data_IF_247614816678
#
_entry.id   IF_247614816678
#
_cell.length_a   1.000
_cell.length_b   1.000
_cell.length_c   1.000
_cell.angle_alpha   90.00
_cell.angle_beta   90.00
_cell.angle_gamma   90.00
#
_symmetry.space_group_name_H-M   'P 1'
#
loop_
_entity.id
_entity.type
_entity.pdbx_description
1 polymer ?
#
# COMPACT_ATOMS: atom_id res chain seq x y z
N UNK A 1 -19.27 -21.32 -12.25
CA UNK A 1 -18.38 -19.58 -12.68
C UNK A 1 -19.63 -18.77 -12.65
N UNK A 2 -19.39 -17.31 -12.28
CA UNK A 2 -20.65 -16.23 -12.28
C UNK A 2 -20.09 -15.37 -13.47
N UNK A 3 -20.78 -15.02 -14.33
CA UNK A 3 -20.27 -14.23 -14.94
C UNK A 3 -20.18 -12.32 -14.46
N UNK A 4 -21.13 -12.26 -13.57
CA UNK A 4 -20.89 -11.21 -12.82
C UNK A 4 -19.80 -10.58 -12.00
N UNK A 5 -19.43 -11.86 -11.02
CA UNK A 5 -18.19 -11.81 -10.21
C UNK A 5 -16.91 -11.89 -11.10
N UNK A 6 -17.28 -12.90 -12.09
CA UNK A 6 -15.91 -12.64 -12.66
C UNK A 6 -15.64 -11.26 -13.75
N UNK A 7 -16.64 -10.53 -14.24
CA UNK A 7 -16.51 -8.92 -14.65
C UNK A 7 -16.33 -7.93 -13.55
N UNK A 8 -16.79 -8.17 -12.44
CA UNK A 8 -16.60 -7.40 -11.09
C UNK A 8 -15.02 -7.20 -10.86
N UNK A 9 -14.17 -9.04 -10.73
CA UNK A 9 -12.95 -8.81 -10.49
C UNK A 9 -11.68 -8.57 -11.55
N UNK A 10 -12.38 -8.57 -12.93
CA UNK A 10 -11.40 -8.31 -13.89
C UNK A 10 -11.18 -6.53 -13.93
N UNK A 11 -12.64 -6.23 -13.70
CA UNK A 11 -13.01 -4.81 -13.92
C UNK A 11 -12.05 -4.23 -12.51
N UNK A 12 -12.08 -5.13 -11.28
CA UNK A 12 -11.41 -4.10 -10.07
C UNK A 12 -9.77 -4.11 -10.11
N UNK A 13 -9.23 -5.50 -10.80
CA UNK A 13 -7.93 -5.61 -11.16
C UNK A 13 -7.11 -4.21 -12.16
N UNK A 14 -8.42 -3.96 -13.12
CA UNK A 14 -7.88 -2.86 -13.68
C UNK A 14 -8.08 -1.64 -12.86
N UNK A 15 -9.08 -0.97 -11.97
CA UNK A 15 -9.19 -0.64 -11.16
C UNK A 15 -8.17 -0.42 -10.43
N UNK A 16 -7.30 -1.11 -9.59
CA UNK A 16 -5.92 -1.25 -8.66
C UNK A 16 -4.92 -0.97 -9.57
N UNK A 17 -4.68 -1.42 -11.01
CA UNK A 17 -4.01 -1.07 -12.11
C UNK A 17 -4.19 0.39 -12.16
N UNK A 18 -5.02 1.24 -12.12
CA UNK A 18 -5.60 2.75 -12.02
C UNK A 18 -4.69 3.47 -10.83
N UNK A 19 -4.82 2.55 -9.74
CA UNK A 19 -4.57 3.44 -8.81
C UNK A 19 -2.79 3.50 -8.37
N UNK A 20 -1.98 2.60 -9.31
CA UNK A 20 -0.74 2.54 -9.00
C UNK A 20 -0.48 3.50 -10.55
N UNK A 21 -0.79 3.61 -11.89
CA UNK A 21 -0.88 3.79 -12.81
C UNK A 21 -1.92 4.29 -13.79
N UNK A 22 -2.21 5.45 -13.59
CA UNK A 22 -1.59 6.93 -13.30
C UNK A 22 -1.83 7.27 -11.43
N UNK A 23 -2.88 6.82 -11.11
CA UNK A 23 -3.11 7.42 -9.27
C UNK A 23 -1.77 7.49 -8.84
N UNK A 24 -0.90 6.62 -8.60
CA UNK A 24 0.35 6.61 -7.47
C UNK A 24 1.21 7.58 -8.44
N UNK A 25 1.31 7.15 -9.62
CA UNK A 25 2.61 8.27 -10.25
C UNK A 25 2.21 9.64 -10.46
N UNK A 26 1.08 10.36 -10.54
CA UNK A 26 0.44 11.57 -10.49
C UNK A 26 0.71 12.05 -8.83
N UNK A 27 -0.16 11.05 -8.02
CA UNK A 27 0.05 12.00 -6.71
C UNK A 27 1.38 11.98 -5.75
N UNK A 28 2.56 11.07 -6.59
CA UNK A 28 3.52 11.36 -5.97
C UNK A 28 4.56 12.29 -6.88
N UNK A 29 4.10 12.43 -8.61
CA UNK A 29 4.71 12.91 -9.34
C UNK A 29 4.80 14.61 -9.29
N UNK A 30 3.31 14.74 -8.91
CA UNK A 30 3.12 16.55 -8.46
C UNK A 30 3.84 17.00 -7.00
N UNK A 31 4.18 16.02 -6.29
CA UNK A 31 4.39 16.28 -4.72
C UNK A 31 5.97 16.24 -5.04
N UNK A 32 6.97 15.54 -5.80
CA UNK A 32 8.14 15.64 -6.07
C UNK A 32 8.87 17.15 -6.67
N UNK A 33 9.61 17.41 -6.43
CA UNK A 33 10.44 18.86 -7.65
C UNK A 33 10.27 18.54 -8.71
N UNK A 34 10.25 19.46 -9.29
CA UNK A 34 10.43 19.41 -10.82
C UNK A 34 10.69 18.84 -11.87
N UNK A 35 12.42 18.61 -11.12
CA UNK A 35 13.65 17.66 -12.32
C UNK A 35 13.37 16.72 -11.73
N UNK A 36 12.54 15.44 -10.81
CA UNK A 36 12.30 14.70 -10.36
C UNK A 36 11.10 13.82 -10.91
N UNK A 37 10.30 14.59 -11.89
CA UNK A 37 8.70 14.11 -11.68
C UNK A 37 8.67 12.57 -13.00
N UNK A 38 9.74 12.57 -13.86
CA UNK A 38 9.66 11.54 -14.97
C UNK A 38 10.56 10.26 -13.70
N UNK A 39 11.21 10.25 -12.96
CA UNK A 39 12.02 9.49 -12.01
C UNK A 39 11.17 9.22 -11.20
N UNK A 40 9.67 9.60 -10.67
CA UNK A 40 8.53 9.00 -9.90
C UNK A 40 7.95 8.71 -10.93
N UNK A 41 7.32 8.88 -11.74
CA UNK A 41 6.74 8.31 -13.15
C UNK A 41 7.62 6.64 -13.58
N UNK A 42 8.74 6.92 -13.62
CA UNK A 42 9.35 5.87 -14.35
C UNK A 42 9.63 4.59 -13.42
N UNK A 43 9.66 4.82 -12.06
CA UNK A 43 9.45 4.50 -10.90
C UNK A 43 8.39 3.52 -10.12
N UNK A 44 7.16 3.73 -10.61
CA UNK A 44 5.84 3.62 -10.80
C UNK A 44 5.84 2.49 -12.14
N UNK A 45 5.92 2.79 -13.49
CA UNK A 45 5.86 2.08 -14.92
C UNK A 45 6.75 1.07 -14.67
N UNK A 46 8.09 0.66 -13.99
CA UNK A 46 8.80 -0.24 -14.28
C UNK A 46 8.72 -1.39 -13.30
N UNK A 47 8.15 -0.80 -12.09
CA UNK A 47 7.57 -1.47 -10.71
C UNK A 47 6.41 -2.77 -11.39
N UNK A 48 5.14 -1.95 -12.24
CA UNK A 48 4.45 -2.81 -12.92
C UNK A 48 5.10 -3.63 -13.54
N UNK A 49 5.91 -3.54 -14.73
CA UNK A 49 6.70 -4.30 -15.53
C UNK A 49 7.20 -5.79 -14.92
N UNK A 50 8.24 -5.18 -13.99
CA UNK A 50 8.99 -6.04 -13.07
C UNK A 50 8.15 -7.12 -12.35
N UNK A 51 7.18 -6.46 -11.43
CA UNK A 51 6.19 -7.61 -10.48
C UNK A 51 5.48 -8.12 -10.92
N UNK A 52 4.58 -8.15 -12.51
CA UNK A 52 4.40 -8.50 -12.94
C UNK A 52 5.00 -9.86 -13.70
N UNK A 53 5.82 -10.09 -13.74
CA UNK A 53 6.85 -10.71 -14.62
C UNK A 53 7.29 -11.37 -13.48
N UNK A 54 7.46 -11.00 -12.29
CA UNK A 54 8.10 -11.75 -11.31
C UNK A 54 6.87 -12.64 -10.52
N UNK A 55 5.62 -11.82 -10.53
CA UNK A 55 4.46 -12.39 -9.95
C UNK A 55 4.05 -13.97 -10.45
N UNK A 56 4.20 -13.56 -12.11
CA UNK A 56 3.97 -15.36 -13.15
C UNK A 56 4.76 -15.87 -12.75
N UNK A 57 6.05 -15.17 -12.64
CA UNK A 57 6.80 -16.57 -12.62
C UNK A 57 7.43 -17.23 -11.38
N UNK A 58 7.13 -16.54 -10.46
CA UNK A 58 7.18 -17.28 -8.90
C UNK A 58 6.31 -16.92 -7.90
N UNK A 59 6.20 -15.18 -7.79
CA UNK A 59 5.45 -14.78 -6.67
C UNK A 59 3.99 -14.87 -6.27
N UNK A 60 3.45 -15.47 -7.57
CA UNK A 60 2.22 -15.91 -7.10
C UNK A 60 1.89 -17.64 -6.17
N UNK A 61 3.09 -18.17 -6.78
CA UNK A 61 2.96 -19.37 -6.41
C UNK A 61 3.55 -19.10 -4.42
N UNK A 62 5.04 -18.20 -4.51
CA UNK A 62 5.23 -18.59 -2.94
C UNK A 62 4.09 -17.41 -2.31
N UNK A 63 3.03 -16.83 -2.68
CA UNK A 63 2.05 -16.22 -1.89
C UNK A 63 0.82 -17.02 -1.57
N UNK A 64 0.24 -17.80 -2.93
CA UNK A 64 -1.23 -18.83 -2.95
C UNK A 64 -0.94 -19.60 -3.23
N UNK A 65 0.00 -20.71 -4.02
CA UNK A 65 0.58 -22.03 -4.04
C UNK A 65 0.35 -22.69 -2.83
N UNK A 66 0.08 -23.69 -2.63
CA UNK A 66 0.11 -24.88 -1.92
C UNK A 66 1.31 -24.87 -0.58
N UNK A 67 1.28 -24.84 0.66
CA UNK A 67 2.20 -24.53 1.62
C UNK A 67 3.09 -25.61 2.06
N UNK A 68 4.42 -24.96 1.35
CA UNK A 68 5.57 -25.82 1.22
C UNK A 68 6.30 -25.53 2.90
N UNK A 69 6.38 -24.32 3.77
CA UNK A 69 6.98 -24.55 4.33
C UNK A 69 6.14 -24.02 5.95
N UNK A 70 5.20 -25.05 6.30
CA UNK A 70 4.24 -25.14 7.95
C UNK A 70 3.42 -22.99 8.04
N UNK A 71 3.42 -23.11 6.99
CA UNK A 71 2.45 -21.69 7.33
C UNK A 71 3.46 -20.33 6.64
N UNK A 72 4.55 -20.85 6.12
CA UNK A 72 5.93 -19.15 6.47
C UNK A 72 5.99 -19.15 4.39
N UNK A 73 5.61 -20.20 3.89
CA UNK A 73 5.78 -19.88 2.70
C UNK A 73 5.03 -21.20 1.20
N UNK A 74 4.40 -20.39 0.80
CA UNK A 74 3.76 -21.25 -0.49
C UNK A 74 4.74 -22.20 -1.45
N UNK A 75 4.60 -23.21 -2.16
CA UNK A 75 5.88 -23.69 -2.86
C UNK A 75 5.87 -23.60 -4.26
N UNK A 76 6.20 -24.08 -5.08
CA UNK A 76 6.51 -23.48 -6.36
C UNK A 76 5.59 -24.55 -7.77
N UNK A 77 4.85 -24.99 -6.98
CA UNK A 77 4.06 -26.02 -7.92
C UNK A 77 3.29 -24.77 -8.80
N UNK A 78 2.87 -23.67 -8.53
CA UNK A 78 2.11 -23.03 -9.60
C UNK A 78 3.19 -22.26 -10.19
N UNK A 79 4.49 -22.15 -10.11
CA UNK A 79 5.62 -21.18 -11.02
C UNK A 79 4.91 -21.64 -12.34
N UNK A 80 5.59 -20.03 -13.06
CA UNK A 80 4.97 -20.05 -14.49
C UNK A 80 3.83 -19.95 -14.89
N UNK A 81 2.84 -20.10 -13.23
CA UNK A 81 1.10 -20.41 -13.22
C UNK A 81 0.86 -22.17 -13.98
N UNK A 82 1.50 -22.71 -13.56
CA UNK A 82 1.26 -24.28 -13.90
C UNK A 82 0.38 -24.29 -13.06
N UNK A 83 -0.95 -25.38 -13.66
CA UNK A 83 -2.17 -25.10 -13.05
C UNK A 83 -3.57 -24.39 -12.79
N UNK A 84 -2.57 -23.36 -13.23
CA UNK A 84 -3.34 -22.06 -12.64
C UNK A 84 -4.24 -21.54 -14.07
N UNK A 85 -5.18 -21.66 -14.41
CA UNK A 85 -6.24 -21.75 -15.71
C UNK A 85 -7.48 -20.80 -15.50
N UNK A 86 -8.66 -21.09 -16.45
CA UNK A 86 -9.78 -20.43 -16.61
C UNK A 86 -10.50 -21.78 -15.84
N UNK A 87 -9.99 -22.54 -14.93
CA UNK A 87 -10.92 -23.39 -14.27
C UNK A 87 -10.81 -22.40 -12.55
N UNK A 88 -12.01 -22.30 -11.84
CA UNK A 88 -12.10 -21.37 -10.76
C UNK A 88 -11.17 -23.11 -9.88
N UNK A 89 -10.65 -21.98 -8.74
CA UNK A 89 -9.52 -22.60 -7.38
C UNK A 89 -10.86 -22.64 -6.52
N UNK A 90 -11.41 -23.56 -6.22
CA UNK A 90 -12.48 -23.14 -5.08
C UNK A 90 -12.36 -23.11 -3.69
N UNK A 91 -10.90 -23.03 -3.69
CA UNK A 91 -10.61 -23.06 -2.20
C UNK A 91 -10.08 -21.01 -1.63
N UNK A 92 -9.88 -20.43 -3.37
CA UNK A 92 -9.63 -19.12 -3.22
C UNK A 92 -11.06 -18.63 -3.17
N UNK A 93 -11.55 -18.84 -4.56
CA UNK A 93 -13.27 -18.11 -5.22
C UNK A 93 -13.76 -19.01 -6.31
N UNK A 94 -14.59 -19.77 -5.82
CA UNK A 94 -15.55 -20.51 -6.47
C UNK A 94 -16.03 -20.34 -7.32
N UNK A 95 -16.45 -19.08 -7.64
CA UNK A 95 -17.22 -18.25 -8.52
C UNK A 95 -16.47 -17.77 -9.98
N UNK A 96 -15.49 -17.67 -9.64
CA UNK A 96 -14.81 -16.77 -10.99
C UNK A 96 -13.29 -17.86 -11.02
N UNK A 97 -12.84 -17.22 -12.83
CA UNK A 97 -11.86 -18.54 -12.86
C UNK A 97 -10.35 -18.14 -12.31
N UNK A 98 -9.52 -19.14 -11.88
CA UNK A 98 -8.13 -19.04 -11.06
C UNK A 98 -7.39 -17.68 -11.69
N UNK A 99 -7.76 -17.32 -13.39
CA UNK A 99 -6.78 -16.25 -13.78
C UNK A 99 -7.44 -14.61 -13.26
N UNK A 100 -8.73 -15.10 -13.04
CA UNK A 100 -8.98 -13.74 -12.78
C UNK A 100 -8.86 -13.30 -11.14
N UNK A 101 -8.93 -14.49 -10.48
CA UNK A 101 -8.12 -14.23 -8.88
C UNK A 101 -6.67 -14.15 -8.61
N UNK A 102 -5.61 -14.71 -9.91
CA UNK A 102 -4.44 -14.32 -9.66
C UNK A 102 -4.51 -12.81 -10.39
N UNK A 103 -4.90 -12.43 -11.57
CA UNK A 103 -4.32 -11.42 -12.20
C UNK A 103 -5.03 -9.63 -11.12
N UNK A 104 -6.00 -10.05 -10.08
CA UNK A 104 -6.43 -9.69 -8.53
C UNK A 104 -5.36 -9.13 -8.09
N UNK A 105 -4.68 -10.18 -7.37
CA UNK A 105 -3.71 -10.15 -6.37
C UNK A 105 -2.43 -9.93 -6.79
N UNK A 106 -2.12 -10.66 -8.17
CA UNK A 106 -0.84 -9.43 -8.68
C UNK A 106 -1.20 -7.55 -8.52
N UNK A 107 -1.92 -7.09 -8.84
CA UNK A 107 -2.65 -5.65 -9.02
C UNK A 107 -1.73 -5.27 -7.26
N UNK A 108 -2.39 -6.58 -6.23
CA UNK A 108 -1.89 -5.62 -5.08
C UNK A 108 -0.06 -5.94 -4.82
N UNK A 109 0.36 -6.78 -5.44
CA UNK A 109 2.06 -7.10 -5.55
C UNK A 109 2.77 -6.45 -6.03
N UNK A 110 1.90 -5.93 -6.71
CA UNK A 110 2.46 -4.43 -7.92
C UNK A 110 2.58 -3.33 -7.25
N UNK A 111 1.46 -3.04 -6.56
CA UNK A 111 1.39 -1.31 -6.05
C UNK A 111 2.05 -1.65 -4.42
N UNK A 112 1.88 -2.81 -3.97
CA UNK A 112 2.69 -2.43 -2.48
C UNK A 112 4.51 -1.80 -2.49
N UNK A 113 5.20 -2.46 -3.43
CA UNK A 113 6.26 -1.46 -3.28
C UNK A 113 6.26 -0.29 -4.23
N UNK A 114 5.27 0.18 -4.79
CA UNK A 114 4.93 1.50 -5.38
C UNK A 114 4.68 1.77 -4.24
N UNK A 115 4.01 2.06 -3.17
CA UNK A 115 4.15 2.78 -2.21
C UNK A 115 5.80 3.38 -1.93
N UNK A 116 6.35 2.28 -1.37
CA UNK A 116 7.62 2.88 -1.09
C UNK A 116 8.45 4.05 -1.42
N UNK A 117 8.11 4.01 -2.78
CA UNK A 117 8.48 5.25 -3.79
C UNK A 117 8.94 6.91 -3.58
N UNK A 118 7.95 6.95 -2.49
CA UNK A 118 7.45 8.54 -1.78
C UNK A 118 8.57 8.34 -0.66
N UNK A 119 9.12 7.58 0.24
CA UNK A 119 9.89 8.29 1.00
C UNK A 119 11.56 8.11 0.49
N UNK A 120 11.87 7.56 -0.67
CA UNK A 120 13.17 7.90 -0.98
C UNK A 120 12.98 8.38 -2.76
N UNK A 121 11.95 9.70 -2.58
CA UNK A 121 11.94 9.76 -3.96
C UNK A 121 13.15 11.14 -4.07
N UNK A 122 13.90 11.13 -4.82
CA UNK A 122 14.86 11.95 -5.28
C UNK A 122 16.06 11.98 -5.03
N UNK A 123 16.30 10.91 -4.04
CA UNK A 123 17.96 10.38 -4.07
C UNK A 123 17.70 9.01 -4.26
N UNK A 124 16.99 8.30 -4.82
CA UNK A 124 17.56 6.73 -5.09
C UNK A 124 18.17 6.54 -6.42
N UNK A 125 19.20 5.66 -6.43
CA UNK A 125 19.59 5.12 -7.71
C UNK A 125 18.89 3.75 -8.43
N UNK A 126 18.10 4.17 -9.94
CA UNK A 126 17.43 3.04 -10.19
C UNK A 126 17.80 1.85 -10.58
N UNK A 127 19.05 1.80 -10.68
CA UNK A 127 19.61 -0.04 -11.09
C UNK A 127 19.20 -0.59 -9.44
N UNK A 128 19.71 0.05 -8.49
CA UNK A 128 19.46 -0.34 -6.95
C UNK A 128 18.15 -0.38 -6.88
N UNK A 129 17.06 0.76 -7.20
CA UNK A 129 15.63 0.39 -6.78
C UNK A 129 15.02 -0.68 -7.55
N UNK A 130 15.94 -0.75 -8.76
CA UNK A 130 15.24 -2.07 -9.06
C UNK A 130 15.42 -3.76 -8.52
N UNK A 131 16.39 -3.02 -8.46
CA UNK A 131 17.06 -4.88 -7.67
C UNK A 131 16.42 -4.96 -6.39
N UNK A 132 16.55 -3.86 -5.44
CA UNK A 132 15.84 -4.15 -4.21
C UNK A 132 14.49 -4.33 -4.40
N UNK A 133 13.77 -3.68 -5.40
CA UNK A 133 12.00 -4.21 -5.21
C UNK A 133 11.70 -5.48 -5.79
N UNK A 134 12.57 -6.05 -6.36
CA UNK A 134 12.42 -7.43 -6.63
C UNK A 134 12.39 -8.53 -5.39
N UNK A 135 13.94 -7.74 -4.90
CA UNK A 135 13.94 -8.67 -3.48
C UNK A 135 12.91 -8.46 -2.54
N UNK A 136 12.43 -6.86 -2.56
CA UNK A 136 11.79 -6.89 -1.48
C UNK A 136 10.16 -7.45 -1.57
N UNK A 137 9.81 -7.56 -2.88
CA UNK A 137 8.45 -8.30 -3.30
C UNK A 137 8.65 -9.76 -2.99
N UNK A 138 9.81 -10.49 -2.93
CA UNK A 138 9.99 -11.81 -2.70
C UNK A 138 10.63 -12.00 -1.24
N UNK A 139 11.11 -11.08 -0.51
CA UNK A 139 11.22 -11.46 0.56
C UNK A 139 10.25 -10.93 1.71
N UNK A 140 9.85 -9.83 1.34
CA UNK A 140 8.40 -8.97 2.17
C UNK A 140 7.33 -9.38 1.77
N UNK A 141 7.23 -9.16 0.74
CA UNK A 141 5.20 -9.13 0.31
C UNK A 141 4.83 -10.65 0.08
N UNK A 142 5.67 -11.67 -0.78
CA UNK A 142 4.97 -12.69 -1.00
C UNK A 142 4.90 -13.58 -0.10
N UNK A 143 6.25 -13.49 1.44
CA UNK A 143 5.87 -14.55 3.10
C UNK A 143 4.63 -13.73 3.32
N UNK A 144 4.21 -12.45 4.12
CA UNK A 144 3.41 -11.78 4.35
C UNK A 144 1.99 -11.88 3.91
N UNK A 145 2.01 -11.93 2.35
CA UNK A 145 0.71 -12.03 1.70
C UNK A 145 0.95 -14.09 1.91
N UNK A 146 1.34 -14.95 2.00
CA UNK A 146 1.09 -16.40 2.31
C UNK A 146 0.66 -16.02 4.09
N UNK A 147 1.43 -16.01 4.84
CA UNK A 147 0.79 -16.01 6.07
C UNK A 147 -0.69 -15.17 6.34
N UNK A 148 -0.82 -14.20 5.69
CA UNK A 148 -2.21 -13.79 6.08
C UNK A 148 -2.97 -14.28 4.91
N UNK A 149 -3.19 -14.53 3.92
CA UNK A 149 -4.20 -14.81 3.06
C UNK A 149 -3.99 -16.33 2.34
N UNK A 150 -2.98 -16.70 2.33
CA UNK A 150 -2.33 -17.79 1.75
C UNK A 150 -3.40 -19.20 2.43
N UNK A 151 -3.53 -20.39 1.23
CA UNK A 151 -4.06 -21.47 2.70
C UNK A 151 -3.02 -22.24 3.20
N UNK A 152 -3.31 -22.39 4.79
CA UNK A 152 -2.08 -22.90 5.34
C UNK A 152 -1.26 -21.75 6.13
N UNK A 153 -1.36 -20.90 5.42
CA UNK A 153 -0.68 -19.34 6.13
C UNK A 153 -0.85 -19.43 8.06
N UNK A 154 0.49 -19.14 8.57
CA UNK A 154 0.44 -19.57 10.18
C UNK A 154 -0.54 -18.40 10.79
N UNK A 155 -0.79 -17.09 10.19
CA UNK A 155 -1.16 -15.78 10.69
C UNK A 155 -2.80 -16.04 10.41
N UNK A 156 -3.00 -16.38 8.96
CA UNK A 156 -4.55 -16.68 8.75
C UNK A 156 -5.18 -17.98 9.40
N UNK A 157 -4.36 -18.98 10.08
CA UNK A 157 -4.89 -20.15 11.12
C UNK A 157 -5.13 -19.15 12.27
N UNK A 158 -4.18 -18.67 12.69
CA UNK A 158 -4.61 -18.36 13.67
C UNK A 158 -5.87 -17.06 14.31
N UNK A 159 -6.08 -16.76 13.10
CA UNK A 159 -7.58 -16.15 12.34
C UNK A 159 -7.90 -14.86 12.46
N UNK A 160 -6.41 -14.42 12.01
CA UNK A 160 -6.14 -12.56 11.34
C UNK A 160 -7.14 -12.31 10.71
N UNK A 161 -7.77 -10.94 10.40
CA UNK A 161 -8.77 -10.40 9.47
C UNK A 161 -7.53 -9.29 9.04
N UNK A 162 -7.36 -9.97 7.46
CA UNK A 162 -6.98 -8.25 6.94
C UNK A 162 -7.60 -8.34 5.34
N UNK A 163 -8.65 -7.90 5.33
CA UNK A 163 -9.64 -7.95 4.04
C UNK A 163 -9.50 -7.69 2.46
N UNK A 164 -7.99 -6.24 2.81
CA UNK A 164 -7.46 -5.94 1.32
C UNK A 164 -6.07 -5.35 1.45
N UNK A 165 -5.70 -5.85 2.65
CA UNK A 165 -4.11 -5.28 2.79
C UNK A 165 -3.51 -4.31 3.84
N UNK A 166 -4.62 -4.26 5.09
CA UNK A 166 -3.94 -3.39 6.05
C UNK A 166 -2.12 -3.32 6.31
N UNK A 167 -2.11 -4.91 6.75
CA UNK A 167 -0.78 -5.42 7.10
C UNK A 167 -0.31 -5.54 5.69
N UNK A 168 -0.90 -6.70 4.98
CA UNK A 168 0.32 -7.24 3.99
C UNK A 168 0.99 -5.67 2.94
N UNK A 169 -0.16 -4.93 2.68
CA UNK A 169 0.30 -3.70 1.24
C UNK A 169 0.99 -2.33 2.52
N UNK A 170 0.06 -2.10 3.26
CA UNK A 170 0.02 -0.96 3.93
C UNK A 170 1.02 -0.71 5.40
N UNK A 171 0.90 -1.76 6.57
CA UNK A 171 1.84 -1.80 7.39
C UNK A 171 3.14 -1.94 6.71
N UNK A 172 3.43 -3.13 5.74
CA UNK A 172 4.21 -3.66 5.63
C UNK A 172 5.23 -2.53 4.47
N UNK A 173 4.39 -2.26 3.85
CA UNK A 173 5.48 -0.95 2.92
C UNK A 173 5.99 0.33 4.14
N UNK A 174 4.63 0.73 4.99
CA UNK A 174 5.18 2.16 5.62
C UNK A 174 5.72 1.87 6.53
N UNK A 175 6.15 0.45 7.39
CA UNK A 175 7.75 0.31 7.65
C UNK A 175 8.43 0.17 7.23
N UNK A 176 8.38 -0.21 5.93
CA UNK A 176 10.17 -0.48 4.92
C UNK A 176 10.50 0.81 4.84
N UNK A 177 9.44 1.62 4.26
CA UNK A 177 9.63 3.25 4.34
C UNK A 177 10.31 4.02 4.92
N UNK A 178 9.81 3.96 6.66
CA UNK A 178 10.95 4.44 7.49
C UNK A 178 11.91 3.45 7.72
N UNK A 179 12.19 2.69 7.62
CA UNK A 179 13.77 2.06 7.78
C UNK A 179 14.46 2.72 6.45
N UNK A 180 14.32 2.92 5.88
CA UNK A 180 14.77 3.50 4.28
C UNK A 180 15.07 4.79 4.23
N UNK A 181 13.73 5.41 5.07
CA UNK A 181 13.88 6.93 5.31
C UNK A 181 15.39 7.22 6.27
N UNK A 182 15.50 6.19 7.02
CA UNK A 182 16.85 6.44 8.02
C UNK A 182 17.86 5.83 7.27
N UNK A 183 17.77 4.81 6.67
CA UNK A 183 19.43 4.22 5.72
C UNK A 183 19.95 4.76 4.61
N UNK A 184 19.01 5.48 3.71
CA UNK A 184 19.47 6.59 2.83
C UNK A 184 19.42 7.62 3.12
N UNK A 185 19.28 8.33 4.21
CA UNK A 185 19.40 9.52 4.44
C UNK A 185 18.84 10.94 4.28
N UNK A 186 19.15 11.98 4.48
CA UNK A 186 18.40 13.46 4.45
C UNK A 186 18.87 13.45 2.49
N UNK A 187 17.84 14.15 1.95
CA UNK A 187 17.82 14.94 0.49
C UNK A 187 18.77 15.81 1.06
N UNK A 188 19.49 16.67 0.10
CA UNK A 188 20.53 17.73 0.14
C UNK A 188 19.79 18.85 0.36
N UNK A 189 19.68 19.62 1.45
CA UNK A 189 19.20 21.19 1.39
C UNK A 189 17.76 20.68 1.94
N UNK A 190 17.27 19.76 2.60
CA UNK A 190 16.11 19.86 3.30
C UNK A 190 16.43 20.17 4.39
N UNK A 191 17.00 20.61 5.17
CA UNK A 191 17.09 21.06 6.61
C UNK A 191 17.64 22.78 6.28
N UNK A 192 17.80 22.98 5.56
CA UNK A 192 18.10 24.83 5.04
C UNK A 192 17.01 24.75 3.80
N UNK A 193 16.50 24.50 3.29
CA UNK A 193 15.13 24.91 2.45
C UNK A 193 13.93 24.57 2.48
N UNK A 194 12.39 25.03 2.42
CA UNK A 194 11.22 23.97 2.05
C UNK A 194 11.39 23.35 1.17
N UNK A 195 11.17 22.51 0.49
CA UNK A 195 10.60 21.58 -0.69
C UNK A 195 9.37 21.59 -0.70
N UNK A 196 9.25 22.60 -1.86
CA UNK A 196 7.43 22.76 -2.51
C UNK A 196 6.78 21.90 -3.14
N UNK A 197 5.96 20.96 -3.37
CA UNK A 197 5.39 20.51 -4.54
C UNK A 197 5.13 21.56 -6.05
N UNK A 198 6.03 20.44 -6.71
CA UNK A 198 5.79 21.59 -8.33
C UNK A 198 4.22 21.49 -8.94
N UNK A 199 3.76 20.72 -8.82
CA UNK A 199 2.49 20.76 -9.18
C UNK A 199 1.42 19.93 -8.44
N UNK A 200 0.49 21.12 -7.93
CA UNK A 200 -0.35 20.42 -6.99
C UNK A 200 -2.02 20.24 -7.71
N UNK A 201 -1.92 20.40 -8.37
CA UNK A 201 -3.41 19.81 -9.14
C UNK A 201 -3.34 18.32 -9.77
N UNK A 202 -1.41 18.10 -10.29
CA UNK A 202 -1.17 16.70 -10.53
C UNK A 202 -1.47 15.53 -8.67
N UNK A 203 -1.40 16.16 -8.37
CA UNK A 203 -1.55 15.48 -6.26
C UNK A 203 -3.02 15.00 -6.52
N UNK A 204 -3.61 16.13 -6.67
CA UNK A 204 -5.32 16.04 -6.88
C UNK A 204 -5.71 15.40 -7.28
N UNK A 205 -5.22 15.36 -9.11
CA UNK A 205 -5.78 14.60 -10.00
C UNK A 205 -5.35 13.27 -9.29
N UNK A 206 -4.01 12.12 -9.14
CA UNK A 206 -3.91 11.35 -8.74
C UNK A 206 -4.23 10.76 -7.22
N UNK A 207 -4.56 12.04 -6.22
CA UNK A 207 -5.47 11.06 -4.69
C UNK A 207 -6.90 11.17 -5.19
N UNK A 208 -7.64 11.70 -6.60
CA UNK A 208 -8.98 11.62 -6.97
C UNK A 208 -8.59 10.07 -7.59
N UNK A 209 -7.67 9.56 -8.26
CA UNK A 209 -7.34 8.25 -8.79
C UNK A 209 -7.38 7.32 -8.26
N UNK A 210 -6.53 7.60 -6.69
CA UNK A 210 -6.63 6.98 -5.96
C UNK A 210 -7.80 6.24 -5.55
N UNK A 211 -8.35 7.25 -4.93
CA UNK A 211 -9.79 7.17 -4.28
C UNK A 211 -10.85 6.19 -5.13
N UNK A 212 -10.64 6.66 -6.34
CA UNK A 212 -11.65 5.80 -7.45
C UNK A 212 -11.18 4.30 -7.59
N UNK A 213 -10.14 4.10 -7.94
CA UNK A 213 -9.44 3.02 -8.02
C UNK A 213 -9.60 1.84 -6.44
N UNK A 214 -9.63 2.60 -5.10
CA UNK A 214 -9.70 1.79 -4.12
C UNK A 214 -10.93 1.45 -3.83
N UNK A 215 -12.49 1.75 -4.76
CA UNK A 215 -13.17 0.74 -5.12
C UNK A 215 -13.35 -0.73 -5.34
N UNK A 216 -12.02 -0.37 -6.59
CA UNK A 216 -11.61 -1.96 -6.79
C UNK A 216 -10.91 -2.81 -6.14
N UNK A 217 -9.84 -2.02 -5.23
CA UNK A 217 -9.06 -2.70 -3.84
C UNK A 217 -9.62 -3.05 -3.13
N UNK A 218 -10.79 -2.30 -2.38
CA UNK A 218 -11.76 -2.47 -0.91
C UNK A 218 -12.46 -4.01 -1.30
N UNK A 219 -13.59 -3.11 -2.54
CA UNK A 219 -14.57 -4.25 -2.85
C UNK A 219 -14.85 -5.19 -3.75
N UNK A 220 -13.38 -4.77 -4.62
CA UNK A 220 -12.91 -6.33 -5.39
C UNK A 220 -12.22 -7.37 -4.01
N UNK A 221 -12.14 -7.07 -3.08
CA UNK A 221 -11.38 -8.49 -2.72
C UNK A 221 -12.61 -9.16 -1.60
N UNK A 222 -14.02 -8.78 -2.05
CA UNK A 222 -15.32 -9.31 -1.99
C UNK A 222 -14.85 -11.31 -2.69
N UNK A 223 -14.17 -10.83 -3.97
CA UNK A 223 -13.98 -11.85 -5.20
C UNK A 223 -15.36 -12.02 -5.64
N UNK A 224 -16.12 -11.38 -5.43
CA UNK A 224 -17.64 -11.55 -6.27
C UNK A 224 -18.54 -10.17 -5.80
N UNK A 225 -19.13 -10.27 -7.10
CA UNK A 225 -20.53 -9.14 -6.83
C UNK A 225 -21.46 -9.24 -6.17
N UNK A 226 -21.44 -9.02 -5.00
CA UNK A 226 -22.65 -9.25 -3.77
C UNK A 226 -22.46 -8.48 -2.90
N UNK A 227 -23.44 -8.72 -1.54
CA UNK A 227 -23.81 -7.58 -0.39
C UNK A 227 -22.58 -7.39 0.07
N UNK A 228 -21.05 -7.98 0.24
CA UNK A 228 -20.36 -7.81 0.74
C UNK A 228 -19.47 -6.57 -0.07
N UNK A 229 -19.41 -6.79 -1.38
CA UNK A 229 -18.67 -6.08 -2.00
C UNK A 229 -19.01 -4.86 -1.80
N UNK A 230 -20.63 -4.62 -1.95
CA UNK A 230 -21.23 -3.18 -1.73
C UNK A 230 -21.01 -2.48 -0.69
N UNK A 231 -21.03 -3.62 0.78
CA UNK A 231 -20.09 -2.94 2.03
C UNK A 231 -19.25 -2.53 2.30
N UNK A 232 -18.36 -3.36 1.85
CA UNK A 232 -16.81 -2.97 1.91
C UNK A 232 -17.06 -1.53 0.54
N UNK A 233 -17.76 -1.27 -0.48
CA UNK A 233 -17.55 -0.24 -1.47
C UNK A 233 -18.07 1.18 -0.41
N UNK A 234 -18.92 0.81 0.53
CA UNK A 234 -19.70 2.11 1.22
C UNK A 234 -19.24 2.48 2.11
N UNK A 235 -18.84 1.38 3.06
CA UNK A 235 -16.99 1.69 3.99
C UNK A 235 -16.26 2.61 4.26
N UNK A 236 -15.42 1.76 2.33
CA UNK A 236 -14.49 2.59 2.18
C UNK A 236 -14.85 4.17 1.54
N UNK A 237 -15.81 4.44 0.89
CA UNK A 237 -16.34 5.62 0.52
C UNK A 237 -15.88 6.54 1.95
N UNK A 238 -16.91 6.23 2.70
CA UNK A 238 -17.18 7.24 4.43
C UNK A 238 -16.29 7.20 4.83
N UNK A 239 -15.20 6.21 5.08
CA UNK A 239 -14.23 6.20 5.86
C UNK A 239 -13.44 7.26 5.52
N UNK A 240 -13.25 7.63 3.86
CA UNK A 240 -12.04 7.97 3.48
C UNK A 240 -12.81 9.72 3.71
N UNK A 241 -14.15 10.47 3.23
CA UNK A 241 -14.84 11.40 3.23
C UNK A 241 -14.43 11.83 4.73
N UNK A 242 -14.65 10.73 5.51
CA UNK A 242 -14.89 11.30 7.24
C UNK A 242 -13.46 11.59 7.61
N UNK A 243 -12.24 11.10 7.18
CA UNK A 243 -10.92 10.93 7.22
C UNK A 243 -10.04 12.61 6.85
N UNK A 244 -10.88 12.88 5.37
CA UNK A 244 -10.08 14.14 4.75
C UNK A 244 -11.11 15.37 5.36
N UNK A 245 -12.37 14.96 6.04
CA UNK A 245 -12.96 15.99 6.53
C UNK A 245 -12.14 16.55 8.12
N UNK A 246 -12.08 15.15 7.98
CA UNK A 246 -11.05 15.50 9.74
C UNK A 246 -9.83 16.32 9.51
N UNK A 247 -8.95 15.93 8.80
CA UNK A 247 -7.69 16.72 8.54
C UNK A 247 -8.25 18.14 8.55
N UNK A 248 -9.10 18.52 7.53
CA UNK A 248 -9.51 19.40 6.86
C UNK A 248 -9.98 20.41 8.27
N UNK A 249 -10.50 20.27 8.83
CA UNK A 249 -10.85 20.83 10.58
C UNK A 249 -9.68 20.77 11.52
N UNK A 250 -9.16 19.80 11.53
CA UNK A 250 -7.44 20.15 12.15
C UNK A 250 -6.80 20.98 11.70
N UNK A 251 -6.80 21.48 10.31
CA UNK A 251 -6.24 22.29 9.58
C UNK A 251 -6.29 23.43 9.93
N UNK A 252 -7.81 23.75 9.79
CA UNK A 252 -8.43 25.16 10.07
C UNK A 252 -8.46 25.52 11.39
N UNK A 253 -8.34 24.87 12.74
CA UNK A 253 -8.05 24.75 14.27
C UNK A 253 -6.81 25.18 14.15
N UNK A 254 -5.93 24.81 13.37
CA UNK A 254 -4.26 25.14 13.81
C UNK A 254 -3.83 26.37 12.97
N UNK A 255 -4.34 26.36 11.81
CA UNK A 255 -3.29 26.94 10.77
C UNK A 255 -4.63 28.56 10.64
N UNK A 256 -5.69 28.06 10.79
CA UNK A 256 -6.89 29.14 10.11
C UNK A 256 -7.20 28.82 8.75
N UNK A 257 -7.18 27.78 8.03
CA UNK A 257 -7.47 27.90 6.66
C UNK A 257 -7.02 25.88 6.46
N UNK A 258 -8.18 25.57 5.86
CA UNK A 258 -7.54 23.99 5.23
C UNK A 258 -6.45 24.18 3.86
N UNK A 259 -6.02 23.12 4.21
CA UNK A 259 -5.14 23.10 2.30
C UNK A 259 -5.53 22.24 1.64
N UNK A 260 -5.67 22.42 0.43
CA UNK A 260 -6.04 20.91 -0.37
C UNK A 260 -5.40 19.65 -0.11
N UNK A 261 -3.96 19.94 -0.55
CA UNK A 261 -3.05 18.92 -0.17
C UNK A 261 -3.55 18.28 1.31
N UNK A 262 -3.75 18.50 2.20
CA UNK A 262 -4.43 18.35 3.46
C UNK A 262 -5.65 17.34 3.29
N UNK A 263 -6.79 17.91 2.63
CA UNK A 263 -7.84 17.01 2.61
C UNK A 263 -7.88 15.86 1.62
N UNK A 264 -6.80 16.17 0.47
CA UNK A 264 -6.18 14.45 0.04
C UNK A 264 -5.59 13.96 0.55
N UNK A 265 -4.99 14.00 1.26
CA UNK A 265 -3.37 13.48 2.19
C UNK A 265 -4.55 12.35 3.40
N UNK A 266 -5.79 13.56 4.26
CA UNK A 266 -6.55 12.94 5.09
C UNK A 266 -7.56 11.79 4.68
N UNK A 267 -7.94 11.84 3.40
CA UNK A 267 -8.68 10.90 2.47
C UNK A 267 -7.87 9.86 1.89
N UNK A 268 -6.71 9.98 1.44
CA UNK A 268 -5.61 8.72 1.63
C UNK A 268 -5.66 7.96 2.68
N UNK A 269 -5.46 8.56 4.19
CA UNK A 269 -5.62 8.19 5.32
C UNK A 269 -6.09 7.32 5.57
N UNK A 270 -7.65 7.55 5.00
CA UNK A 270 -8.71 6.58 5.26
C UNK A 270 -9.37 5.67 4.75
N UNK A 271 -8.79 5.93 3.55
CA UNK A 271 -8.64 4.64 2.51
C UNK A 271 -7.64 3.67 3.28
N UNK A 272 -6.51 4.18 3.15
CA UNK A 272 -5.75 3.06 4.11
C UNK A 272 -5.81 2.30 5.28
N UNK A 273 -6.62 2.97 6.17
CA UNK A 273 -7.31 2.34 7.42
C UNK A 273 -8.22 1.79 7.28
N UNK A 274 -9.01 2.29 6.51
CA UNK A 274 -10.76 1.13 6.33
C UNK A 274 -9.83 -0.07 5.54
N UNK A 275 -8.92 -0.35 4.56
CA UNK A 275 -8.61 -0.87 4.13
C UNK A 275 -8.73 -3.11 4.59
N UNK A 276 -8.20 -3.00 5.55
CA UNK A 276 -8.20 -4.18 6.51
C UNK A 276 -9.66 -4.17 6.72
N UNK A 277 -10.53 -3.51 7.49
CA UNK A 277 -11.92 -3.43 7.82
C UNK A 277 -12.78 -3.36 6.83
N UNK A 278 -12.80 -2.91 6.17
CA UNK A 278 -13.86 -2.73 5.38
C UNK A 278 -15.08 -3.61 4.98
N UNK A 279 -14.74 -4.91 4.48
CA UNK A 279 -15.43 -6.20 4.82
C UNK A 279 -15.77 -6.86 6.17
N UNK A 280 -15.61 -5.77 7.19
CA UNK A 280 -16.15 -6.77 8.34
C UNK A 280 -16.63 -5.67 9.52
N UNK A 281 -16.58 -4.02 8.66
CA UNK A 281 -17.18 -3.21 9.76
C UNK A 281 -18.83 -2.89 9.25
N UNK A 282 -19.44 -1.98 9.77
CA UNK A 282 -20.52 -0.95 9.29
C UNK A 282 -20.23 0.16 9.15
N UNK A 283 -20.87 0.89 8.07
CA UNK A 283 -20.86 2.30 7.99
C UNK A 283 -20.21 3.54 8.85
N UNK A 284 -21.15 3.21 10.16
CA UNK A 284 -20.94 3.87 11.41
C UNK A 284 -19.71 3.52 11.75
N UNK A 285 -19.41 2.48 11.99
CA UNK A 285 -17.95 2.07 12.34
C UNK A 285 -16.82 3.05 11.84
N UNK A 286 -17.13 2.91 10.17
CA UNK A 286 -16.47 3.23 9.42
C UNK A 286 -15.75 4.74 9.42
N UNK A 287 -16.56 5.82 9.86
CA UNK A 287 -16.71 6.76 9.96
C UNK A 287 -15.37 7.59 11.80
N UNK A 288 -15.64 6.20 12.50
CA UNK A 288 -15.05 6.46 13.30
C UNK A 288 -12.93 5.92 13.20
N UNK A 289 -12.97 5.09 11.77
CA UNK A 289 -11.88 4.99 11.54
C UNK A 289 -11.03 5.53 10.84
N UNK A 290 -12.34 6.40 10.24
CA UNK A 290 -11.51 7.32 9.72
C UNK A 290 -11.32 8.98 10.13
N UNK A 291 -11.73 8.92 11.30
CA UNK A 291 -11.82 10.37 12.15
C UNK A 291 -10.40 10.09 12.61
N UNK A 292 -10.25 8.68 13.47
CA UNK A 292 -9.24 8.54 14.22
C UNK A 292 -7.81 8.41 13.48
N UNK A 293 -7.91 7.19 12.27
CA UNK A 293 -6.92 7.53 11.23
C UNK A 293 -6.07 9.11 10.91
N UNK A 294 -7.05 9.77 11.01
CA UNK A 294 -6.74 11.04 10.56
C UNK A 294 -5.82 12.11 11.66
N UNK A 295 -6.19 11.81 12.88
CA UNK A 295 -5.55 12.27 13.67
C UNK A 295 -3.99 11.76 13.84
N UNK A 296 -3.90 10.53 14.13
CA UNK A 296 -2.85 9.60 14.27
C UNK A 296 -2.11 9.93 13.10
N UNK A 297 -2.17 9.91 11.39
CA UNK A 297 -1.29 10.22 10.21
C UNK A 297 -1.00 11.81 10.39
N UNK A 298 -2.14 12.56 11.08
CA UNK A 298 -1.39 14.00 10.91
C UNK A 298 -0.07 13.94 12.21
N UNK A 299 -0.86 14.02 13.54
CA UNK A 299 0.10 13.61 14.51
C UNK A 299 1.74 13.33 14.00
N UNK A 300 1.58 12.34 13.52
CA UNK A 300 2.64 11.47 12.98
C UNK A 300 3.78 12.13 11.81
N UNK A 301 3.26 13.16 10.59
CA UNK A 301 3.18 14.08 9.91
C UNK A 301 4.58 15.25 10.58
N UNK A 302 2.82 15.60 11.37
CA UNK A 302 3.44 17.57 11.82
C UNK A 302 4.38 17.33 12.97
N UNK A 303 4.52 16.38 13.48
CA UNK A 303 5.33 16.35 14.93
C UNK A 303 6.41 15.56 15.22
N UNK A 304 5.85 14.32 14.82
CA UNK A 304 6.83 12.82 14.65
C UNK A 304 7.90 13.21 13.94
N UNK A 305 7.89 13.46 12.77
CA UNK A 305 8.65 13.39 11.76
C UNK A 305 9.58 14.70 11.62
N UNK A 306 9.13 15.67 12.57
CA UNK A 306 9.37 16.66 12.82
C UNK A 306 10.52 16.77 13.75
N UNK A 307 10.22 16.30 15.05
CA UNK A 307 10.73 16.24 16.02
C UNK A 307 12.26 14.53 15.63
N UNK A 308 12.15 13.72 15.32
CA UNK A 308 13.06 12.83 14.62
C UNK A 308 13.91 13.38 13.65
N UNK A 309 13.20 14.28 12.96
CA UNK A 309 14.00 14.87 11.32
C UNK A 309 14.48 13.74 10.83
N UNK A 310 13.83 12.89 10.77
CA UNK A 310 13.76 11.94 9.32
C UNK A 310 13.57 12.19 8.23
N UNK A 311 13.54 11.90 6.84
CA UNK A 311 13.31 12.53 5.27
C UNK A 311 13.13 11.51 4.79
N UNK A 312 11.38 11.26 5.50
CA UNK A 312 10.11 10.06 4.30
C UNK A 312 9.91 11.39 3.45
N UNK A 313 9.91 11.50 2.36
CA UNK A 313 9.91 12.70 1.59
C UNK A 313 8.53 12.80 1.04
N UNK A 314 7.70 11.83 0.87
CA UNK A 314 6.50 12.06 0.75
C UNK A 314 5.25 11.43 2.23
N UNK A 315 5.66 11.03 2.98
CA UNK A 315 4.84 11.13 4.24
C UNK A 315 4.64 9.88 4.13
N UNK A 316 4.97 8.60 3.70
CA UNK A 316 4.57 7.12 3.71
C UNK A 316 4.62 6.63 4.68
N UNK A 317 5.68 6.45 5.25
CA UNK A 317 5.22 6.11 7.01
C UNK A 317 4.35 6.45 7.72
N UNK A 318 4.16 8.25 7.25
CA UNK A 318 2.92 8.73 8.20
C UNK A 318 1.56 8.25 7.41
N UNK A 319 1.44 8.32 6.39
CA UNK A 319 0.10 7.63 5.67
C UNK A 319 -0.05 6.28 5.99
N UNK A 320 0.88 5.44 5.64
CA UNK A 320 0.57 3.95 5.21
C UNK A 320 1.23 2.83 6.54
N UNK A 321 2.28 3.25 7.33
CA UNK A 321 2.61 2.83 8.52
C UNK A 321 1.73 3.37 9.52
N UNK A 322 1.43 4.13 9.92
CA UNK A 322 0.37 4.79 11.05
C UNK A 322 -0.88 3.65 10.59
N UNK A 323 -1.43 4.48 9.36
CA UNK A 323 -2.72 4.11 8.88
C UNK A 323 -3.13 2.53 8.63
N UNK A 324 -2.30 1.80 8.40
CA UNK A 324 -2.25 0.43 8.42
C UNK A 324 -2.10 -0.19 9.74
N UNK A 325 -1.30 0.30 10.78
CA UNK A 325 -1.44 -0.34 11.81
C UNK A 325 -2.48 0.16 12.86
N UNK A 326 -3.24 1.60 12.60
CA UNK A 326 -4.62 1.62 12.98
C UNK A 326 -5.42 0.78 12.45
N UNK A 327 -6.00 0.88 11.38
CA UNK A 327 -6.83 -0.15 10.43
C UNK A 327 -6.82 -1.36 11.06
N UNK A 328 -6.05 -1.99 11.37
CA UNK A 328 -5.53 -3.91 11.58
C UNK A 328 -6.02 -3.54 13.31
N UNK A 329 -5.24 -2.56 14.04
CA UNK A 329 -6.16 -2.42 14.94
C UNK A 329 -7.39 -2.75 15.50
N UNK A 330 -7.90 -1.35 14.69
CA UNK A 330 -9.56 -0.94 14.50
C UNK A 330 -10.46 -2.03 13.89
N UNK A 331 -9.79 -3.16 13.03
CA UNK A 331 -10.55 -4.14 12.13
C UNK A 331 -10.65 -4.80 13.89
N UNK A 332 -9.34 -5.49 14.60
CA UNK A 332 -10.02 -5.90 15.81
C UNK A 332 -10.86 -5.99 16.88
N UNK A 333 -11.04 -4.37 16.57
CA UNK A 333 -12.07 -3.45 17.92
C UNK A 333 -13.41 -3.35 17.23
N UNK A 334 -13.66 -3.35 15.43
CA UNK A 334 -14.64 -2.59 15.29
C UNK A 334 -15.54 -3.78 14.44
N UNK A 335 -14.89 -4.99 14.02
CA UNK A 335 -15.14 -6.26 13.29
C UNK A 335 -16.33 -6.79 13.81
N UNK A 336 -17.59 -7.13 12.75
CA UNK A 336 -18.70 -7.61 13.02
C UNK A 336 -18.91 -8.88 12.32
N UNK A 337 -19.07 -10.41 12.91
CA UNK A 337 -19.58 -11.44 12.41
C UNK A 337 -21.11 -11.15 11.48
N UNK A 338 -21.86 -10.21 11.99
CA UNK A 338 -22.88 -10.15 11.44
C UNK A 338 -22.87 -9.23 10.06
N UNK A 339 -21.72 -8.43 9.93
CA UNK A 339 -20.88 -8.19 8.52
C UNK A 339 -20.45 -9.25 7.47
N UNK A 340 -19.65 -10.00 8.08
CA UNK A 340 -19.03 -10.93 7.24
C UNK A 340 -19.10 -12.23 8.20
N UNK A 341 -19.61 -13.20 7.72
CA UNK A 341 -19.75 -14.64 8.47
C UNK A 341 -18.39 -15.16 8.35
N UNK A 342 -17.71 -15.13 7.45
CA UNK A 342 -16.50 -15.50 7.28
C UNK A 342 -15.42 -14.82 8.26
N UNK A 343 -15.88 -13.66 8.79
CA UNK A 343 -15.07 -13.14 10.17
C UNK A 343 -15.36 -13.55 11.42
N UNK A 344 -14.91 -12.49 12.18
CA UNK A 344 -15.49 -12.57 14.01
C UNK A 344 -15.72 -11.63 14.45
N UNK A 345 -16.21 -11.70 15.38
CA UNK A 345 -16.92 -9.89 16.35
C UNK A 345 -15.26 -9.73 16.64
N UNK A 346 -15.31 -8.83 16.82
CA UNK A 346 -14.15 -7.53 17.80
C UNK A 346 -14.54 -7.35 18.45
N UNK A 347 -13.48 -6.42 19.64
CA UNK A 347 -13.72 -6.16 21.22
C UNK A 347 -14.55 -5.37 21.66
N UNK A 348 -15.56 -4.82 21.13
CA UNK A 348 -16.61 -4.37 21.07
C UNK A 348 -18.06 -5.15 21.16
N UNK A 349 -18.01 -6.41 20.40
CA UNK A 349 -18.60 -7.16 20.73
C UNK A 349 -18.22 -8.45 21.20
N UNK A 350 -17.14 -8.12 21.87
CA UNK A 350 -17.14 -8.83 23.40
C UNK A 350 -16.20 -10.27 22.84
N UNK A 351 -15.79 -9.75 22.05
CA UNK A 351 -13.79 -11.02 21.70
C UNK A 351 -12.96 -10.08 21.93
N UNK A 352 -12.24 -10.40 22.57
CA UNK A 352 -10.83 -9.79 22.95
C UNK A 352 -9.72 -10.99 22.78
N UNK A 353 -9.84 -12.03 22.01
CA UNK A 353 -9.52 -13.14 21.03
C UNK A 353 -8.91 -12.22 19.65
N UNK A 354 -9.92 -11.76 18.86
CA UNK A 354 -9.72 -11.27 17.90
C UNK A 354 -8.46 -10.10 17.86
N UNK A 355 -8.85 -8.96 18.95
CA UNK A 355 -8.13 -8.00 19.18
C UNK A 355 -6.77 -8.16 19.48
N UNK A 356 -6.21 -9.26 20.13
CA UNK A 356 -5.34 -9.75 20.60
C UNK A 356 -4.43 -10.49 19.12
N UNK A 357 -5.12 -10.75 18.56
CA UNK A 357 -4.59 -11.63 16.85
C UNK A 357 -4.19 -10.41 16.18
N UNK A 358 -5.39 -9.49 16.40
CA UNK A 358 -4.76 -7.79 15.48
C UNK A 358 -3.31 -7.21 15.81
N UNK A 359 -3.44 -6.94 16.92
CA UNK A 359 -2.29 -6.51 17.72
C UNK A 359 -0.90 -7.46 17.61
N UNK A 360 -1.29 -8.76 17.88
CA UNK A 360 -0.06 -9.89 17.29
C UNK A 360 0.65 -9.34 16.28
N UNK A 361 -0.09 -9.62 15.03
CA UNK A 361 -0.69 -9.73 13.65
C UNK A 361 0.63 -8.08 13.43
N UNK A 362 0.52 -7.12 13.46
CA UNK A 362 0.76 -5.66 13.71
C UNK A 362 2.48 -6.07 13.95
N UNK A 363 2.62 -6.54 15.26
CA UNK A 363 3.86 -6.24 15.90
C UNK A 363 4.67 -7.24 14.81
N UNK A 364 3.83 -8.40 14.61
CA UNK A 364 5.13 -9.39 13.47
C UNK A 364 5.06 -8.52 12.36
N UNK A 365 4.56 -8.08 11.81
CA UNK A 365 4.78 -7.48 10.35
C UNK A 365 5.81 -5.86 9.96
N UNK A 366 5.05 -5.35 11.54
CA UNK A 366 6.49 -4.39 11.73
C UNK A 366 7.61 -4.53 11.90
N UNK A 367 7.98 -5.70 12.73
CA UNK A 367 9.30 -5.96 12.77
C UNK A 367 9.78 -6.96 11.79
N UNK A 368 8.83 -7.58 11.09
CA UNK A 368 9.04 -8.46 10.17
C UNK A 368 9.75 -7.58 8.51
N UNK A 369 8.85 -6.96 8.57
CA UNK A 369 9.12 -5.86 7.32
C UNK A 369 10.17 -4.97 7.34
N UNK A 370 10.20 -4.60 8.75
CA UNK A 370 11.53 -3.59 9.15
C UNK A 370 13.03 -4.11 8.96
N UNK A 371 13.02 -5.30 9.63
CA UNK A 371 13.93 -6.24 9.91
C UNK A 371 14.61 -6.71 8.26
N UNK A 372 13.66 -7.10 7.59
CA UNK A 372 14.36 -7.97 6.28
C UNK A 372 14.54 -6.32 5.24
N UNK A 373 13.50 -5.42 5.34
CA UNK A 373 14.41 -4.15 4.83
C UNK A 373 15.39 -3.78 4.86
N UNK A 374 15.45 -3.66 6.31
CA UNK A 374 17.00 -3.31 6.60
C UNK A 374 17.88 -4.17 6.09
N UNK A 375 18.19 -5.73 5.95
CA UNK A 375 19.15 -6.67 5.03
C UNK A 375 19.07 -6.24 3.92
N UNK A 376 17.97 -6.59 3.41
CA UNK A 376 18.07 -6.29 1.82
C UNK A 376 18.61 -4.59 1.09
N UNK A 377 18.08 -3.71 2.29
CA UNK A 377 18.67 -2.47 1.66
C UNK A 377 20.49 -2.83 2.11
N UNK A 378 20.61 -3.15 2.80
CA UNK A 378 22.51 -3.11 2.80
C UNK A 378 23.20 -4.27 2.25
N UNK A 379 22.49 -5.08 1.57
CA UNK A 379 22.73 -6.00 0.87
C UNK A 379 22.68 -5.51 -0.67
N UNK A 380 21.76 -4.96 -1.10
CA UNK A 380 21.37 -3.93 -2.59
C UNK A 380 22.77 -2.65 -2.26
N UNK A 381 22.73 -1.88 -1.09
CA UNK A 381 23.71 -1.22 -1.10
C UNK A 381 25.31 -1.55 -1.14
N UNK A 382 25.47 -2.49 -1.19
CA UNK A 382 27.12 -3.29 -0.97
C UNK A 382 27.47 -3.57 -2.06
N UNK A 383 26.24 -3.55 -3.28
CA UNK A 383 26.83 -4.64 -4.12
C UNK A 383 26.50 -3.74 -5.65
N UNK A 384 25.51 -2.62 -5.21
CA UNK A 384 25.00 -2.14 -6.62
C UNK A 384 25.01 -0.56 -6.26
N UNK A 385 25.20 0.43 -4.71
CA UNK A 385 24.65 1.30 -4.06
C UNK A 385 22.82 1.90 -4.27
N UNK A 386 22.59 2.26 -3.46
CA UNK A 386 20.99 2.64 -3.31
C UNK A 386 21.00 3.89 -3.45
N UNK A 387 21.86 5.19 -3.24
CA UNK A 387 21.57 6.37 -3.33
C UNK A 387 22.18 7.20 -4.96
N UNK A 388 22.05 7.71 -5.37
CA UNK A 388 22.63 8.77 -6.15
C UNK A 388 24.59 9.67 -5.65
N UNK A 389 24.83 9.67 -6.69
CA UNK A 389 25.96 10.78 -5.98
C UNK A 389 25.30 11.81 -6.03
N UNK A 390 26.22 12.53 -5.27
CA UNK A 390 25.44 14.33 -4.75
C UNK A 390 25.31 15.17 -6.30
N UNK A 391 26.15 15.27 -6.95
CA UNK A 391 25.77 15.79 -8.33
C UNK A 391 25.03 15.54 -8.95
N UNK A 392 24.47 14.41 -9.06
CA UNK A 392 23.18 13.48 -9.98
C UNK A 392 21.85 14.12 -8.92
N UNK A 393 22.17 14.26 -7.28
CA UNK A 393 20.74 14.70 -6.83
C UNK A 393 20.50 16.38 -6.73
N UNK A 394 21.64 16.78 -7.03
CA UNK A 394 21.69 18.36 -6.84
C UNK A 394 20.87 18.68 -8.87
N UNK A 395 21.56 17.95 -9.49
CA UNK A 395 21.08 18.06 -11.01
C UNK A 395 19.70 17.83 -10.89
N UNK A 396 19.50 16.33 -10.75
CA UNK A 396 18.07 15.77 -11.04
C UNK A 396 18.02 14.88 -11.63
N UNK A 397 17.13 13.50 -11.22
CA UNK A 397 17.15 12.05 -11.42
C UNK A 397 16.20 12.06 -12.64
N UNK A 398 15.78 13.21 -13.10
CA UNK A 398 14.82 13.35 -14.55
C UNK A 398 16.31 12.82 -15.72
N UNK A 399 17.35 13.98 -15.86
CA UNK A 399 18.02 14.22 -16.65
C UNK A 399 19.30 12.67 -16.46
N UNK A 400 19.25 13.20 -15.07
CA UNK A 400 20.72 12.11 -14.70
C UNK A 400 20.73 10.67 -14.57
N UNK A 401 19.76 9.79 -14.74
CA UNK A 401 18.94 8.63 -14.32
C UNK A 401 18.10 8.03 -15.47
N UNK A 402 17.66 8.85 -17.00
CA UNK A 402 16.57 8.74 -17.44
C UNK A 402 16.99 9.71 -18.54
N UNK A 403 17.92 10.25 -18.66
CA UNK A 403 18.21 11.18 -19.87
C UNK A 403 17.26 11.98 -20.58
N UNK A 404 16.28 12.42 -19.74
CA UNK A 404 14.88 13.29 -20.46
C UNK A 404 14.47 14.89 -19.46
N UNK A 405 13.56 15.24 -19.83
CA UNK A 405 13.34 16.36 -19.41
C UNK A 405 11.62 16.36 -18.97
N UNK A 406 10.89 16.76 -18.02
CA UNK A 406 9.70 17.00 -17.89
C UNK A 406 9.02 17.75 -18.69
N UNK A 407 9.63 18.95 -18.82
CA UNK A 407 9.19 19.92 -19.15
C UNK A 407 10.01 20.67 -20.13
N UNK A 408 9.63 21.10 -21.37
CA UNK A 408 10.37 21.91 -22.16
C UNK A 408 10.20 23.66 -21.28
N UNK A 409 11.38 24.37 -21.45
CA UNK A 409 11.22 25.59 -20.42
C UNK A 409 11.60 26.73 -21.67
N UNK A 410 12.17 26.41 -22.52
CA UNK A 410 12.37 27.33 -24.16
C UNK A 410 12.31 26.16 -25.43
N UNK A 411 11.89 27.25 -26.12
CA UNK A 411 11.87 26.65 -27.37
C UNK A 411 12.87 27.46 -28.34
#
# INVERSE_FOLDING_TARGET
MNSGDTAWVLISSALVLLMTMPGLAFFYGGLVRRKNVLSALMQCFIILCVISLQWVLYGYSLTFGPDAGRGIIGGLEWAALRGVGVQPFTDYAATIPHYAFMIFQCMFAVITPALIIGTYAERIKFSGFVVFTILWATFVYDPLGHWVWGIGGWLRNLGALDFAGGIVVHTSSGMSALVLALLIGKRIGVDEHTFTPHNLPFTVLGGALLWFGWFGFNAGSALAANELAASAFVTTNVAAAAAGLTWALIEWQQHGSPTVLGIVTGAVSGLVAITPACGFVNPMNAIFIGIFVSIFCYIAIARVKTRFKYDDSLDVFGIHGIGGVWGTIATGIFAEKAVNEAGANGLLFGNMQLFLVQCFLVVIAVTYAAAMTWVLYKFVDALIGMRVEQKQEIIGLDLTQHSESAYTLVE
#
